data_IF_341119481338
#
_entry.id   IF_341119481338
#
_cell.length_a   1.000
_cell.length_b   1.000
_cell.length_c   1.000
_cell.angle_alpha   90.00
_cell.angle_beta   90.00
_cell.angle_gamma   90.00
#
_symmetry.space_group_name_H-M   'P 1'
#
loop_
_entity.id
_entity.type
_entity.pdbx_description
1 polymer ?
#
# COMPACT_ATOMS: atom_id res chain seq x y z
N UNK A 1 23.39 43.28 24.88
CA UNK A 1 24.20 41.87 25.63
C UNK A 1 23.51 40.71 24.98
N UNK A 2 24.39 40.19 23.85
CA UNK A 2 23.93 38.59 22.51
C UNK A 2 24.22 37.92 23.41
N UNK A 3 23.66 36.84 24.07
CA UNK A 3 23.65 35.51 24.18
C UNK A 3 24.57 34.93 23.43
N UNK A 4 25.67 34.81 23.48
CA UNK A 4 26.26 33.27 23.06
C UNK A 4 25.77 32.09 22.94
N UNK A 5 24.97 31.68 22.05
CA UNK A 5 24.79 29.97 22.37
C UNK A 5 26.06 29.24 21.96
N UNK A 6 26.36 28.53 23.38
CA UNK A 6 27.71 27.40 23.12
C UNK A 6 26.90 26.56 22.35
N UNK A 7 27.36 26.11 21.25
CA UNK A 7 27.18 24.83 20.18
C UNK A 7 27.96 23.69 21.50
N UNK A 8 27.05 23.34 21.39
CA UNK A 8 27.92 22.05 22.08
C UNK A 8 28.19 21.02 21.26
N UNK A 9 29.59 20.26 21.19
CA UNK A 9 30.09 19.79 20.08
C UNK A 9 30.32 18.32 20.77
N UNK A 10 30.13 17.17 20.03
CA UNK A 10 30.96 15.96 20.46
C UNK A 10 31.11 14.80 18.98
N UNK A 11 31.82 14.57 19.72
CA UNK A 11 33.15 13.47 18.94
C UNK A 11 32.21 12.08 18.40
N UNK A 12 32.94 12.31 17.37
CA UNK A 12 31.91 10.68 16.52
C UNK A 12 33.05 9.67 17.08
N UNK A 13 32.56 8.61 17.38
CA UNK A 13 33.52 7.36 18.02
C UNK A 13 34.39 6.99 16.91
N UNK A 14 33.30 6.77 15.53
CA UNK A 14 34.01 5.92 14.39
C UNK A 14 34.96 6.71 13.28
N UNK A 15 34.40 7.89 13.05
CA UNK A 15 35.97 9.08 12.19
C UNK A 15 36.52 10.35 13.48
N UNK A 16 36.01 10.34 14.58
CA UNK A 16 37.20 11.10 15.62
C UNK A 16 36.76 12.24 15.55
N UNK A 17 35.99 13.07 14.46
CA UNK A 17 35.62 13.83 14.24
C UNK A 17 34.51 14.61 14.87
N UNK A 18 34.75 15.55 15.44
CA UNK A 18 34.09 17.16 16.39
C UNK A 18 32.94 17.07 14.95
N UNK A 19 31.90 17.25 15.17
CA UNK A 19 31.05 17.83 14.77
C UNK A 19 29.44 18.51 16.34
N UNK A 20 28.63 19.38 15.54
CA UNK A 20 27.42 20.00 16.37
C UNK A 20 26.63 18.64 16.68
N UNK A 21 26.03 18.67 17.66
CA UNK A 21 24.62 17.90 18.07
C UNK A 21 23.97 17.51 17.09
N UNK A 22 23.37 18.27 15.79
CA UNK A 22 22.88 18.20 15.05
C UNK A 22 22.91 17.12 13.82
N UNK A 23 24.51 16.68 13.83
CA UNK A 23 25.27 15.93 13.44
C UNK A 23 25.20 14.56 13.88
N UNK A 24 24.20 14.59 14.98
CA UNK A 24 24.15 13.08 15.88
C UNK A 24 22.48 12.87 15.37
N UNK A 25 22.21 11.58 15.72
CA UNK A 25 21.13 11.16 16.03
C UNK A 25 20.90 10.78 17.71
N UNK A 26 19.51 11.54 18.17
CA UNK A 26 19.22 11.26 19.67
C UNK A 26 20.14 9.98 20.40
N UNK A 27 20.71 10.24 20.76
CA UNK A 27 21.39 9.42 21.77
C UNK A 27 22.53 8.25 21.31
N UNK A 28 22.77 8.72 19.93
CA UNK A 28 23.98 8.22 19.07
C UNK A 28 25.24 8.56 19.33
N UNK A 29 26.03 7.58 19.28
CA UNK A 29 27.53 8.01 19.21
C UNK A 29 28.31 7.88 18.02
N UNK A 30 27.71 8.10 17.41
CA UNK A 30 28.27 7.92 15.45
C UNK A 30 27.41 9.09 15.28
N UNK A 31 28.08 10.16 14.43
CA UNK A 31 27.76 11.00 13.44
C UNK A 31 27.09 10.46 12.31
N UNK A 32 25.42 11.42 11.99
CA UNK A 32 25.25 10.55 10.65
C UNK A 32 25.52 9.88 9.71
N UNK A 33 26.66 10.44 9.17
CA UNK A 33 27.04 9.75 7.83
C UNK A 33 27.91 8.45 8.12
N UNK A 34 28.38 8.71 9.71
CA UNK A 34 29.26 7.14 9.77
C UNK A 34 28.10 6.37 10.79
N UNK A 35 26.77 6.23 10.73
CA UNK A 35 25.51 5.50 11.05
C UNK A 35 24.99 5.08 9.80
N UNK A 36 25.11 6.29 8.47
CA UNK A 36 24.54 5.38 7.43
C UNK A 36 25.09 4.74 6.87
N UNK A 37 26.38 4.86 7.02
CA UNK A 37 27.91 3.72 6.28
C UNK A 37 27.55 2.66 7.15
N UNK A 38 27.58 2.49 8.43
CA UNK A 38 27.63 1.43 9.33
C UNK A 38 25.89 0.48 8.86
N UNK A 39 24.74 1.01 8.91
CA UNK A 39 23.63 0.91 8.39
C UNK A 39 23.61 -0.06 6.72
N UNK A 40 24.38 0.98 6.07
CA UNK A 40 24.49 0.22 4.75
C UNK A 40 25.18 -0.72 4.77
N UNK A 41 26.30 -1.01 5.58
CA UNK A 41 27.25 -2.71 5.81
C UNK A 41 26.55 -3.33 5.97
N UNK A 42 25.87 -3.28 7.05
CA UNK A 42 24.75 -4.30 7.65
C UNK A 42 23.66 -4.64 7.09
N UNK A 43 22.98 -3.76 6.28
CA UNK A 43 21.82 -4.23 5.11
C UNK A 43 22.19 -4.76 3.93
N UNK A 44 23.81 -4.47 3.44
CA UNK A 44 24.50 -5.68 2.64
C UNK A 44 24.99 -6.83 2.88
N UNK A 45 25.17 -6.83 4.13
CA UNK A 45 25.86 -8.27 5.01
C UNK A 45 24.59 -9.27 5.41
N UNK A 46 23.15 -8.48 5.45
CA UNK A 46 22.17 -8.94 6.51
C UNK A 46 21.18 -8.96 5.06
N UNK A 47 21.06 -8.94 3.87
CA UNK A 47 20.33 -8.96 2.85
C UNK A 47 18.72 -9.68 2.69
N UNK A 48 19.10 -10.93 3.43
CA UNK A 48 17.85 -12.04 3.74
C UNK A 48 16.86 -11.89 5.08
N UNK A 49 17.78 -11.11 6.35
CA UNK A 49 17.42 -10.71 7.29
C UNK A 49 16.51 -9.76 7.02
N UNK A 50 16.70 -9.08 6.32
CA UNK A 50 16.09 -7.29 6.17
C UNK A 50 14.61 -7.64 5.08
N UNK A 51 14.93 -8.82 4.39
CA UNK A 51 14.05 -9.17 3.56
C UNK A 51 12.53 -9.60 4.25
N UNK A 52 12.81 -10.34 5.43
CA UNK A 52 12.26 -11.12 5.97
C UNK A 52 11.54 -10.27 7.16
N UNK A 53 12.17 -9.32 7.79
CA UNK A 53 11.62 -8.56 8.47
C UNK A 53 10.80 -7.42 7.76
N UNK A 54 11.26 -6.81 6.18
CA UNK A 54 10.24 -6.01 5.71
C UNK A 54 9.36 -6.89 4.87
N UNK A 55 9.15 -8.15 4.68
CA UNK A 55 7.96 -8.60 4.61
C UNK A 55 6.78 -9.14 5.41
N UNK A 56 7.55 -9.37 6.59
CA UNK A 56 7.03 -9.67 8.52
C UNK A 56 5.91 -8.22 8.56
N UNK A 57 6.91 -6.85 8.29
CA UNK A 57 6.15 -5.56 8.22
C UNK A 57 5.48 -5.52 7.47
N UNK A 58 5.26 -5.62 6.56
CA UNK A 58 4.31 -5.18 5.28
C UNK A 58 3.02 -6.56 5.30
N UNK A 59 3.34 -7.29 5.10
CA UNK A 59 1.94 -8.61 5.76
C UNK A 59 1.37 -7.96 7.10
N UNK A 60 1.48 -6.76 7.69
CA UNK A 60 0.67 -6.77 8.86
C UNK A 60 -0.73 -5.78 7.96
N UNK A 61 -1.81 -6.35 8.10
CA UNK A 61 -3.01 -5.90 7.34
C UNK A 61 -3.10 -4.45 7.39
N UNK A 62 -3.09 -3.59 8.66
CA UNK A 62 -3.22 -2.08 8.80
C UNK A 62 -2.08 -1.46 7.53
N UNK A 63 -1.14 -2.14 7.32
CA UNK A 63 0.30 -1.69 6.72
C UNK A 63 -0.16 -2.33 4.77
N UNK A 64 -1.12 -3.32 4.82
CA UNK A 64 -1.27 -3.54 3.94
C UNK A 64 -1.86 -2.63 3.00
N UNK A 65 -3.40 -2.70 3.52
CA UNK A 65 -4.00 -1.46 3.38
C UNK A 65 -3.96 -0.47 3.13
N UNK A 66 -3.44 0.61 4.14
CA UNK A 66 -2.17 1.75 3.94
C UNK A 66 -1.44 1.86 2.80
N UNK A 67 -0.70 1.23 2.67
CA UNK A 67 -0.07 1.14 1.12
C UNK A 67 -0.55 0.57 -0.17
N UNK A 68 -1.90 -0.30 -0.21
CA UNK A 68 -2.63 -0.52 -1.09
C UNK A 68 -3.66 1.17 -1.71
N UNK A 69 -3.89 2.04 -0.54
CA UNK A 69 -5.08 3.26 -0.80
C UNK A 69 -3.64 4.57 -0.79
N UNK A 70 -2.52 4.37 -0.55
CA UNK A 70 -1.44 5.39 -0.83
C UNK A 70 -0.88 5.31 -2.34
N UNK A 71 -0.81 4.25 -2.99
CA UNK A 71 -0.47 3.79 -4.57
C UNK A 71 -1.20 4.24 -5.42
N UNK A 72 -2.97 4.90 -4.32
CA UNK A 72 -3.72 5.64 -5.47
C UNK A 72 -3.40 6.78 -5.77
N UNK A 73 -3.06 7.65 -4.90
CA UNK A 73 -2.47 8.65 -4.75
C UNK A 73 -0.82 9.17 -5.06
N UNK A 74 -0.10 8.63 -4.98
CA UNK A 74 1.27 8.80 -5.61
C UNK A 74 1.32 8.68 -7.19
N UNK A 75 1.61 10.02 -7.54
CA UNK A 75 2.45 10.43 -9.13
C UNK A 75 3.44 8.65 -9.35
N UNK A 76 3.39 7.71 -9.83
CA UNK A 76 4.37 6.95 -9.82
C UNK A 76 5.49 7.53 -10.55
N UNK A 77 6.50 7.87 -9.49
CA UNK A 77 7.67 8.55 -9.80
C UNK A 77 8.64 7.72 -10.60
N UNK A 78 8.10 6.03 -10.74
CA UNK A 78 8.99 4.67 -10.10
C UNK A 78 8.40 4.40 -12.11
N UNK A 79 9.64 4.78 -12.90
CA UNK A 79 9.48 4.33 -14.27
C UNK A 79 7.92 4.89 -15.35
N UNK A 80 8.62 5.85 -15.96
CA UNK A 80 7.55 6.35 -17.02
C UNK A 80 7.27 5.20 -17.78
N UNK A 81 7.85 4.12 -18.51
CA UNK A 81 7.74 3.20 -18.93
C UNK A 81 6.26 1.83 -18.22
N UNK A 82 5.83 2.13 -17.18
CA UNK A 82 5.09 1.39 -16.13
C UNK A 82 3.87 2.04 -15.96
N UNK A 83 3.66 3.14 -16.32
CA UNK A 83 2.32 4.06 -16.31
C UNK A 83 1.52 3.25 -16.30
N UNK A 84 0.59 2.75 -15.42
CA UNK A 84 -0.82 2.28 -15.25
C UNK A 84 -1.58 2.78 -16.54
N UNK A 85 -3.04 2.35 -16.89
CA UNK A 85 -3.88 2.81 -17.76
C UNK A 85 -4.21 4.64 -17.10
N UNK A 86 -4.61 4.57 -15.89
CA UNK A 86 -5.05 5.29 -15.36
C UNK A 86 -3.74 6.71 -14.95
N UNK A 87 -2.68 6.40 -14.52
CA UNK A 87 -1.68 7.57 -14.78
C UNK A 87 -1.41 7.90 -16.28
N UNK A 88 -1.57 7.32 -17.26
CA UNK A 88 -1.68 7.70 -18.77
C UNK A 88 -2.39 8.53 -18.80
N UNK A 89 -3.58 8.57 -18.66
CA UNK A 89 -4.30 9.37 -18.79
C UNK A 89 -4.65 10.65 -17.97
N UNK A 90 -3.87 10.67 -17.26
CA UNK A 90 -3.23 11.93 -15.79
C UNK A 90 -4.77 12.45 -14.99
N UNK A 91 -5.37 11.46 -14.89
CA UNK A 91 -6.61 11.62 -14.14
C UNK A 91 -6.27 11.46 -12.27
N UNK A 92 -6.33 12.42 -11.98
CA UNK A 92 -5.82 12.65 -10.32
C UNK A 92 -7.57 11.96 -9.70
N UNK A 93 -7.18 11.27 -8.09
CA UNK A 93 -8.23 10.82 -7.64
C UNK A 93 -9.12 12.51 -7.47
N UNK A 94 -9.88 12.13 -7.07
CA UNK A 94 -11.40 12.72 -6.21
C UNK A 94 -12.07 12.97 -5.24
N UNK A 95 -10.99 11.29 -4.59
CA UNK A 95 -10.97 10.87 -2.91
C UNK A 95 -10.28 11.02 -2.41
N UNK A 96 -10.44 11.54 -0.93
CA UNK A 96 -9.10 11.81 -0.33
C UNK A 96 -9.09 10.36 0.45
N UNK A 97 -7.68 10.17 1.01
CA UNK A 97 -6.92 9.10 1.93
C UNK A 97 -7.91 8.70 2.83
N UNK A 98 -8.32 9.78 3.71
CA UNK A 98 -9.46 9.14 4.82
C UNK A 98 -10.84 9.10 4.25
N UNK A 99 -11.68 9.60 3.29
CA UNK A 99 -12.51 9.31 2.87
C UNK A 99 -12.55 7.42 2.47
N UNK A 100 -11.46 7.46 1.62
CA UNK A 100 -11.12 5.91 0.97
C UNK A 100 -11.35 5.29 1.65
N UNK A 101 -10.86 5.28 3.71
CA UNK A 101 -10.85 4.42 4.60
C UNK A 101 -11.91 4.21 4.86
N UNK A 102 -12.85 5.12 4.89
CA UNK A 102 -14.17 5.23 5.29
C UNK A 102 -14.86 4.39 4.39
N UNK A 103 -14.96 4.21 3.15
CA UNK A 103 -15.65 3.50 2.10
C UNK A 103 -15.10 2.12 2.30
N UNK A 104 -14.04 2.08 2.76
CA UNK A 104 -13.39 0.90 3.07
C UNK A 104 -13.92 -0.22 4.22
N UNK A 105 -14.18 0.89 5.53
CA UNK A 105 -15.19 0.12 6.69
C UNK A 105 -16.85 0.58 6.24
N UNK A 106 -16.84 0.88 5.45
CA UNK A 106 -18.54 0.72 5.18
C UNK A 106 -18.49 -0.39 4.13
N UNK A 107 -17.62 -0.46 3.00
CA UNK A 107 -17.94 -2.40 2.38
C UNK A 107 -17.50 -3.16 3.54
N UNK A 108 -16.99 -2.91 4.60
CA UNK A 108 -16.90 -4.20 5.28
C UNK A 108 -18.41 -4.39 6.39
N UNK A 109 -18.83 -3.07 6.90
CA UNK A 109 -20.12 -3.37 7.00
C UNK A 109 -21.45 -3.79 6.70
N UNK A 110 -21.29 -3.35 5.17
CA UNK A 110 -22.10 -4.22 4.52
C UNK A 110 -21.94 -5.76 3.72
N UNK A 111 -21.21 -5.89 4.05
CA UNK A 111 -20.22 -7.67 3.61
C UNK A 111 -20.94 -8.17 4.88
N UNK A 112 -20.51 -7.72 6.24
CA UNK A 112 -20.89 -8.29 7.50
C UNK A 112 -22.38 -8.31 7.29
N UNK A 113 -23.06 -7.33 7.25
CA UNK A 113 -24.40 -7.53 7.02
C UNK A 113 -25.18 -8.88 5.70
N UNK A 114 -24.66 -8.53 5.03
CA UNK A 114 -24.72 -9.45 4.12
C UNK A 114 -24.34 -10.90 4.04
N UNK A 115 -23.88 -11.34 5.05
CA UNK A 115 -22.55 -12.43 5.30
C UNK A 115 -22.62 -12.49 6.79
N UNK A 116 -23.37 -12.59 7.60
CA UNK A 116 -23.22 -12.82 8.91
C UNK A 116 -22.60 -14.12 9.67
N UNK A 117 -21.45 -13.38 10.47
CA UNK A 117 -20.66 -15.10 10.96
C UNK A 117 -19.43 -14.51 10.15
N UNK A 118 -19.38 -13.37 9.48
CA UNK A 118 -18.03 -13.54 9.01
C UNK A 118 -17.51 -11.85 9.20
N UNK A 119 -15.96 -11.48 8.92
CA UNK A 119 -15.15 -10.10 9.42
C UNK A 119 -15.91 -9.17 8.98
N UNK A 120 -16.51 -9.53 7.16
CA UNK A 120 -17.15 -9.00 6.65
C UNK A 120 -15.78 -8.18 5.66
N UNK A 121 -14.67 -9.10 5.66
CA UNK A 121 -13.66 -8.51 4.93
C UNK A 121 -13.42 -9.50 3.41
N UNK A 122 -14.59 -9.33 2.72
CA UNK A 122 -15.01 -10.05 1.74
C UNK A 122 -14.91 -9.27 0.16
N UNK A 123 -14.23 -9.66 -0.96
CA UNK A 123 -13.75 -9.48 -1.78
C UNK A 123 -15.51 -8.83 -2.88
N UNK A 124 -16.11 -7.74 -3.50
CA UNK A 124 -17.17 -7.25 -3.29
C UNK A 124 -17.78 -7.83 -4.98
N UNK A 125 -16.77 -8.56 -5.65
CA UNK A 125 -17.55 -9.52 -6.83
C UNK A 125 -17.82 -10.80 -6.84
N UNK A 126 -16.78 -11.37 -5.94
CA UNK A 126 -16.66 -12.92 -5.53
C UNK A 126 -16.83 -13.42 -4.26
N UNK A 127 -17.37 -12.59 -3.58
CA UNK A 127 -17.36 -12.74 -2.03
C UNK A 127 -16.28 -14.08 -1.15
N UNK A 128 -15.11 -13.78 -2.50
CA UNK A 128 -14.00 -14.63 -1.52
C UNK A 128 -13.44 -13.69 -0.45
N UNK A 129 -12.80 -14.75 0.56
CA UNK A 129 -12.15 -13.61 1.71
C UNK A 129 -11.27 -13.27 1.44
N UNK A 130 -11.08 -12.09 1.79
CA UNK A 130 -9.14 -10.88 1.31
C UNK A 130 -8.18 -11.20 2.35
N UNK A 131 -7.25 -11.47 1.80
CA UNK A 131 -5.76 -11.30 2.32
C UNK A 131 -5.19 -10.23 2.18
N UNK A 132 -4.04 -10.22 3.01
CA UNK A 132 -3.38 -9.58 3.12
C UNK A 132 -1.52 -9.17 3.07
N UNK A 133 -1.59 -10.24 2.29
CA UNK A 133 -0.04 -10.92 2.15
C UNK A 133 0.64 -11.27 0.82
N UNK A 134 2.17 -10.87 0.86
CA UNK A 134 3.06 -11.03 -0.21
C UNK A 134 3.79 -12.37 0.08
N UNK A 135 4.04 -12.48 -1.23
CA UNK A 135 5.35 -14.09 -1.05
C UNK A 135 6.08 -13.09 -1.18
N UNK A 136 7.62 -13.92 -0.48
CA UNK A 136 8.47 -13.68 -0.53
C UNK A 136 9.49 -12.80 -1.96
N UNK A 137 8.72 -12.82 -2.95
CA UNK A 137 9.12 -12.44 -3.88
C UNK A 137 8.26 -10.78 -4.59
N UNK A 138 7.81 -10.60 -3.44
CA UNK A 138 6.40 -9.67 -3.59
C UNK A 138 5.47 -9.19 -4.36
N UNK A 139 5.01 -10.80 -5.12
CA UNK A 139 3.87 -11.33 -5.74
C UNK A 139 2.40 -11.29 -4.69
N UNK A 140 1.93 -10.50 -5.32
CA UNK A 140 0.05 -10.60 -4.70
C UNK A 140 -0.53 -12.24 -4.92
N UNK A 141 -1.28 -12.36 -3.85
CA UNK A 141 -1.56 -13.35 -3.75
C UNK A 141 -3.25 -12.92 -4.45
N UNK A 142 -3.60 -14.27 -5.55
CA UNK A 142 -5.26 -13.98 -6.07
C UNK A 142 -6.31 -13.02 -5.49
N UNK A 143 -6.57 -13.74 -3.57
CA UNK A 143 -7.18 -13.55 -2.71
C UNK A 143 -6.66 -12.13 -2.20
N UNK A 144 -5.82 -11.28 -2.73
CA UNK A 144 -5.18 -10.52 -1.92
C UNK A 144 -6.34 -9.04 -1.80
N UNK A 145 -6.16 -8.27 -0.74
CA UNK A 145 -6.81 -6.74 -1.68
C UNK A 145 -6.56 -6.22 -2.16
N UNK A 146 -6.97 -5.71 -3.42
CA UNK A 146 -7.20 -4.92 -4.50
C UNK A 146 -8.17 -3.53 -3.90
N UNK A 147 -8.19 -2.61 -4.72
CA UNK A 147 -8.86 -1.43 -5.22
C UNK A 147 -9.07 -1.01 -6.57
N UNK A 148 -10.30 -0.79 -7.27
CA UNK A 148 -10.43 -1.21 -8.19
C UNK A 148 -11.84 0.34 -8.71
N UNK A 149 -11.83 0.40 -9.59
CA UNK A 149 -12.97 1.56 -10.10
C UNK A 149 -14.06 0.97 -11.02
N UNK A 150 -15.33 1.05 -10.03
CA UNK A 150 -16.42 0.30 -10.23
C UNK A 150 -16.84 0.83 -11.88
N UNK A 151 -16.67 1.90 -12.39
CA UNK A 151 -16.84 2.12 -13.93
C UNK A 151 -15.22 2.94 -14.34
N UNK A 152 -14.39 1.65 -15.14
CA UNK A 152 -13.24 2.10 -15.53
C UNK A 152 -12.62 3.28 -16.55
N UNK A 153 -13.40 4.04 -16.80
CA UNK A 153 -13.79 5.21 -17.52
C UNK A 153 -13.94 6.60 -16.48
N UNK A 154 -14.23 6.42 -14.80
CA UNK A 154 -14.04 7.30 -14.52
C UNK A 154 -13.19 7.18 -13.38
N UNK A 155 -12.56 8.69 -12.37
CA UNK A 155 -11.48 8.48 -11.79
C UNK A 155 -11.70 7.62 -10.58
N UNK A 156 -11.26 7.64 -9.59
CA UNK A 156 -11.32 7.27 -7.84
C UNK A 156 -11.96 8.46 -7.31
N UNK A 157 -12.90 8.34 -7.07
CA UNK A 157 -14.68 9.14 -6.74
C UNK A 157 -15.27 8.25 -5.52
N UNK A 158 -15.74 8.85 -4.60
CA UNK A 158 -16.96 8.34 -3.68
C UNK A 158 -18.52 7.60 -4.70
N UNK A 159 -18.13 6.32 -4.29
CA UNK A 159 -19.06 5.83 -4.95
C UNK A 159 -18.63 4.89 -6.24
N UNK A 160 -17.52 5.63 -6.95
CA UNK A 160 -16.99 4.58 -7.77
C UNK A 160 -15.82 3.81 -7.30
N UNK A 161 -15.41 3.76 -6.00
CA UNK A 161 -14.17 2.54 -5.34
C UNK A 161 -14.06 1.37 -4.96
N UNK A 162 -14.30 0.28 -5.20
CA UNK A 162 -14.79 -1.12 -5.26
C UNK A 162 -13.33 -1.66 -4.82
N UNK A 163 -13.46 -2.47 -3.26
CA UNK A 163 -12.83 -3.30 -2.70
C UNK A 163 -12.50 -4.66 -2.84
N UNK A 164 -12.09 -5.36 -3.46
CA UNK A 164 -12.13 -6.60 -4.52
C UNK A 164 -11.00 -7.04 -3.98
N UNK A 165 -10.95 -8.84 -4.73
CA UNK A 165 -9.47 -9.56 -4.91
C UNK A 165 -8.75 -9.26 -6.16
N UNK A 166 -7.17 -9.21 -5.91
CA UNK A 166 -6.68 -9.29 -7.03
C UNK A 166 -6.86 -9.99 -8.10
N UNK A 167 -7.29 -11.02 -8.07
CA UNK A 167 -7.86 -12.00 -9.29
C UNK A 167 -9.16 -11.06 -10.38
N UNK A 168 -10.39 -10.71 -9.38
CA UNK A 168 -11.22 -9.91 -10.08
C UNK A 168 -10.70 -8.94 -10.27
N UNK A 169 -10.25 -8.04 -10.16
CA UNK A 169 -9.47 -6.54 -10.47
C UNK A 169 -9.03 -6.71 -11.89
N UNK A 170 -8.15 -8.30 -11.54
CA UNK A 170 -6.67 -8.24 -12.78
C UNK A 170 -8.09 -8.89 -13.99
N UNK A 171 -8.81 -9.45 -13.82
CA UNK A 171 -10.48 -10.32 -14.95
C UNK A 171 -10.89 -8.87 -15.28
N UNK A 172 -10.93 -8.12 -14.71
CA UNK A 172 -11.74 -6.93 -14.84
C UNK A 172 -11.01 -5.97 -15.68
N UNK A 173 -9.69 -5.93 -15.38
CA UNK A 173 -8.45 -5.25 -16.63
C UNK A 173 -9.37 -3.88 -17.59
N UNK A 174 -9.96 -2.92 -17.06
CA UNK A 174 -10.68 -1.91 -17.41
C UNK A 174 -11.62 -1.67 -18.27
N UNK A 175 -12.45 -3.09 -18.17
CA UNK A 175 -14.41 -3.06 -18.62
C UNK A 175 -14.39 -2.10 -18.56
N UNK A 176 -15.37 -1.51 -19.02
CA UNK A 176 -16.53 -0.60 -18.88
C UNK A 176 -17.44 -1.20 -17.59
N UNK A 177 -18.22 -0.71 -16.95
CA UNK A 177 -19.54 -1.17 -16.19
C UNK A 177 -20.31 -1.49 -16.33
N UNK A 178 -20.86 -1.55 -17.98
CA UNK A 178 -21.64 -2.51 -18.23
C UNK A 178 -21.10 -3.58 -18.72
N UNK A 179 -20.03 -3.85 -19.19
CA UNK A 179 -19.14 -5.10 -19.54
C UNK A 179 -18.95 -6.00 -18.44
N UNK A 180 -18.72 -5.28 -17.74
CA UNK A 180 -18.14 -6.32 -15.83
C UNK A 180 -19.54 -7.21 -15.34
N UNK A 181 -20.81 -5.87 -15.13
CA UNK A 181 -21.85 -6.04 -14.74
C UNK A 181 -22.48 -7.49 -15.39
N UNK A 182 -22.72 -7.23 -16.63
CA UNK A 182 -22.94 -8.46 -17.40
C UNK A 182 -21.82 -9.92 -17.56
N UNK A 183 -20.43 -9.68 -17.33
CA UNK A 183 -19.69 -10.88 -16.90
C UNK A 183 -20.37 -11.27 -15.88
N UNK A 184 -20.34 -11.58 -14.43
CA UNK A 184 -21.08 -11.61 -13.74
C UNK A 184 -22.44 -12.30 -13.47
N UNK A 185 -23.09 -11.22 -14.11
CA UNK A 185 -24.43 -11.92 -14.23
C UNK A 185 -24.29 -13.46 -15.12
N UNK A 186 -23.44 -13.74 -16.09
CA UNK A 186 -23.33 -14.94 -16.45
C UNK A 186 -22.56 -15.76 -15.94
N UNK A 187 -21.45 -14.92 -15.40
CA UNK A 187 -20.65 -16.11 -14.10
C UNK A 187 -21.37 -16.85 -12.73
N UNK A 188 -22.70 -16.08 -12.78
CA UNK A 188 -23.90 -16.53 -11.75
C UNK A 188 -24.47 -17.25 -12.12
N UNK A 189 -25.20 -17.22 -13.46
CA UNK A 189 -25.90 -18.20 -14.15
C UNK A 189 -25.18 -19.57 -14.38
N UNK A 190 -24.19 -19.73 -14.51
CA UNK A 190 -23.20 -20.41 -14.99
C UNK A 190 -22.91 -21.80 -13.36
N UNK A 191 -23.13 -20.77 -12.49
CA UNK A 191 -22.56 -21.71 -11.19
C UNK A 191 -23.90 -21.96 -10.80
N UNK A 192 -25.31 -21.56 -10.69
CA UNK A 192 -26.40 -21.97 -10.36
C UNK A 192 -26.87 -23.04 -11.18
N UNK A 193 -26.61 -23.26 -12.30
CA UNK A 193 -26.67 -24.31 -13.26
C UNK A 193 -25.94 -25.84 -13.16
N UNK A 194 -25.01 -25.62 -11.89
CA UNK A 194 -23.96 -27.00 -11.39
C UNK A 194 -24.09 -27.26 -10.38
#
# INVERSE_FOLDING_TARGET
MTEELQIKNKTCFTCKQEFSLDFFHKNSSYCKLCDNKRGAKWRRNNKQKKRDSDLRYNNKEEIYVKNSFKRIFKPSAINPKIKGNYQRKGWKPEITLQEMYAEYYMHIQEMKDKFPGTDGKLCKYCYVPLTYKRTGKGNKLPTNLSVDRFNSEETYKKGNVMFCCSRCNSLKNGSTKAMWIRFLEIDKEMKDKQ
#
